data_IF_334196194356
#
_entry.id   IF_334196194356
#
_cell.length_a   1.000
_cell.length_b   1.000
_cell.length_c   1.000
_cell.angle_alpha   90.00
_cell.angle_beta   90.00
_cell.angle_gamma   90.00
#
_symmetry.space_group_name_H-M   'P 1'
#
loop_
_entity.id
_entity.type
_entity.pdbx_description
1 polymer ?
#
# COMPACT_ATOMS: atom_id res chain seq x y z
N UNK A 1 -33.74 5.90 0.81
CA UNK A 1 -34.26 5.31 2.03
C UNK A 1 -34.86 4.51 0.60
N UNK A 2 -34.48 3.90 -0.49
CA UNK A 2 -35.26 2.80 -1.39
C UNK A 2 -34.65 2.66 -2.43
N UNK A 3 -34.09 1.44 -2.14
CA UNK A 3 -33.37 0.73 -3.10
C UNK A 3 -32.53 -0.36 -2.31
N UNK A 4 -33.42 -1.58 -1.72
CA UNK A 4 -32.90 -2.70 -1.02
C UNK A 4 -33.75 -3.70 -1.19
N UNK A 5 -34.51 -3.87 -2.17
CA UNK A 5 -35.43 -5.54 -2.03
C UNK A 5 -35.00 -5.85 -3.96
N UNK A 6 -34.66 -7.17 -3.78
CA UNK A 6 -34.91 -7.93 -5.24
C UNK A 6 -33.19 -8.13 -5.53
N UNK A 7 -32.85 -9.33 -5.16
CA UNK A 7 -32.27 -10.12 -5.79
C UNK A 7 -31.04 -11.28 -4.72
N UNK A 8 -31.69 -12.38 -4.77
CA UNK A 8 -30.61 -13.28 -4.05
C UNK A 8 -29.88 -13.80 -5.36
N UNK A 9 -28.95 -13.03 -5.38
CA UNK A 9 -27.33 -13.05 -6.15
C UNK A 9 -26.37 -12.89 -5.89
N UNK A 10 -25.48 -13.68 -5.43
CA UNK A 10 -23.87 -13.31 -5.63
C UNK A 10 -23.39 -12.35 -4.68
N UNK A 11 -23.55 -12.40 -3.45
CA UNK A 11 -23.23 -11.05 -2.66
C UNK A 11 -21.73 -10.85 -2.70
N UNK A 12 -21.02 -9.77 -2.98
CA UNK A 12 -19.69 -10.24 -3.58
C UNK A 12 -18.92 -9.83 -1.86
N UNK A 13 -18.00 -11.14 -2.13
CA UNK A 13 -17.28 -11.61 -0.94
C UNK A 13 -16.71 -10.50 -0.13
N UNK A 14 -16.97 -10.19 0.86
CA UNK A 14 -16.09 -9.17 2.02
C UNK A 14 -14.83 -8.52 0.98
N UNK A 15 -13.57 -8.78 0.53
CA UNK A 15 -12.48 -8.22 0.00
C UNK A 15 -12.75 -7.58 -0.95
N UNK A 16 -14.19 -8.13 -2.16
CA UNK A 16 -14.59 -7.32 -3.05
C UNK A 16 -15.11 -5.88 -2.99
N UNK A 17 -15.80 -6.50 -1.80
CA UNK A 17 -16.49 -5.27 -1.28
C UNK A 17 -15.71 -3.90 -0.97
N UNK A 18 -14.80 -4.43 0.28
CA UNK A 18 -13.17 -3.63 0.50
C UNK A 18 -12.84 -2.53 -0.52
N UNK A 19 -12.69 -3.30 -1.37
CA UNK A 19 -11.60 -2.70 -2.72
C UNK A 19 -12.50 -2.07 -3.24
N UNK A 20 -13.61 -2.42 -3.33
CA UNK A 20 -14.74 -1.39 -4.58
C UNK A 20 -15.49 -0.10 -3.83
N UNK A 21 -14.87 -0.18 -2.31
CA UNK A 21 -15.39 0.89 -1.75
C UNK A 21 -14.58 1.75 -1.55
N UNK A 22 -13.32 1.76 -1.69
CA UNK A 22 -12.52 2.68 -2.46
C UNK A 22 -11.31 2.29 -3.39
N UNK A 23 -11.05 2.19 -4.51
CA UNK A 23 -10.11 1.95 -5.51
C UNK A 23 -8.76 2.13 -5.29
N UNK A 24 -8.52 3.63 -4.91
CA UNK A 24 -7.36 4.39 -4.29
C UNK A 24 -6.99 3.81 -3.70
N UNK A 25 -7.72 3.12 -2.61
CA UNK A 25 -7.05 2.44 -1.05
C UNK A 25 -6.28 1.13 -1.44
N UNK A 26 -5.31 1.14 -2.05
CA UNK A 26 -4.48 -0.60 -2.31
C UNK A 26 -4.11 -1.53 -0.83
N UNK A 27 -3.68 -0.69 -0.06
CA UNK A 27 -3.46 -1.33 1.20
C UNK A 27 -4.22 -2.25 1.36
N UNK A 28 -5.53 -1.82 2.13
CA UNK A 28 -6.42 -2.99 2.27
C UNK A 28 -6.80 -3.81 1.31
N UNK A 29 -6.72 -4.13 -0.38
CA UNK A 29 -6.37 -4.99 -0.73
C UNK A 29 -5.74 -6.14 -0.46
N UNK A 30 -4.67 -5.24 -0.59
CA UNK A 30 -2.88 -5.96 -0.67
C UNK A 30 -2.84 -6.59 1.08
N UNK A 31 -3.50 -6.28 1.56
CA UNK A 31 -3.35 -7.09 3.21
C UNK A 31 -4.57 -8.18 3.18
N UNK A 32 -5.32 -8.50 2.22
CA UNK A 32 -6.65 -9.21 2.28
C UNK A 32 -5.58 -10.32 1.22
N UNK A 33 -4.82 -9.45 0.61
CA UNK A 33 -4.35 -10.94 -0.43
C UNK A 33 -2.69 -11.21 0.27
N UNK A 34 -2.53 -10.85 0.95
CA UNK A 34 -1.46 -11.43 1.57
C UNK A 34 -1.81 -12.43 3.04
N UNK A 35 -3.26 -11.98 3.50
CA UNK A 35 -3.85 -13.08 4.52
C UNK A 35 -4.61 -14.31 3.80
N UNK A 36 -4.67 -14.23 2.45
CA UNK A 36 -5.43 -15.29 1.64
C UNK A 36 -3.90 -16.18 1.41
N UNK A 37 -2.93 -15.72 0.72
CA UNK A 37 -1.45 -16.08 0.54
C UNK A 37 -0.97 -16.65 2.20
N UNK A 38 -1.09 -16.44 3.17
CA UNK A 38 -0.82 -17.04 4.41
C UNK A 38 -1.80 -18.05 4.60
N UNK A 39 -2.77 -18.13 4.26
CA UNK A 39 -3.98 -19.35 4.29
C UNK A 39 -4.04 -20.43 3.20
N UNK A 40 -3.17 -19.98 2.18
CA UNK A 40 -2.95 -20.91 0.98
C UNK A 40 -1.65 -21.95 1.45
N UNK A 41 -0.80 -21.43 2.45
CA UNK A 41 0.72 -21.98 2.79
C UNK A 41 0.52 -23.22 3.95
N UNK A 42 -0.76 -22.32 4.77
CA UNK A 42 -0.86 -22.87 6.22
C UNK A 42 -1.56 -24.17 5.46
N UNK A 43 -2.51 -24.25 4.99
CA UNK A 43 -3.20 -25.34 3.84
C UNK A 43 -2.42 -26.42 3.71
N UNK A 44 -1.71 -26.15 2.50
CA UNK A 44 -0.41 -26.28 1.97
C UNK A 44 0.46 -27.71 2.71
N UNK A 45 0.89 -26.72 4.13
CA UNK A 45 2.07 -27.56 4.62
C UNK A 45 0.93 -28.11 5.98
N UNK A 46 -0.20 -28.23 6.37
CA UNK A 46 -1.19 -29.21 6.61
C UNK A 46 -1.68 -30.47 6.04
N UNK A 47 -1.30 -30.51 4.44
CA UNK A 47 -1.71 -31.32 3.66
C UNK A 47 -0.48 -31.84 3.44
N UNK A 48 0.76 -31.64 4.01
CA UNK A 48 2.09 -32.74 3.59
C UNK A 48 2.76 -32.38 2.44
N UNK A 49 2.15 -31.11 1.31
CA UNK A 49 2.25 -30.90 0.22
C UNK A 49 3.73 -30.19 0.33
N UNK A 50 5.17 -30.92 -0.17
CA UNK A 50 6.50 -30.56 -0.16
C UNK A 50 6.27 -28.98 -0.60
N UNK A 51 6.79 -27.84 -0.32
CA UNK A 51 7.37 -26.32 -0.60
C UNK A 51 8.14 -26.81 -2.44
N UNK A 52 8.42 -27.42 -2.53
CA UNK A 52 9.53 -27.89 -4.36
C UNK A 52 8.10 -27.78 -5.11
N UNK A 53 6.76 -28.49 -5.40
CA UNK A 53 6.28 -28.60 -6.55
C UNK A 53 6.02 -27.07 -7.47
N UNK A 54 5.70 -26.46 -6.22
CA UNK A 54 5.21 -24.97 -7.32
C UNK A 54 6.06 -24.08 -7.70
N UNK A 55 7.64 -24.12 -6.73
CA UNK A 55 8.91 -23.46 -7.43
C UNK A 55 9.13 -24.14 -9.19
N UNK A 56 9.05 -25.47 -9.25
CA UNK A 56 8.90 -25.58 -10.51
C UNK A 56 8.24 -25.53 -11.89
N UNK A 57 8.48 -23.50 -12.22
CA UNK A 57 8.65 -23.50 -13.37
C UNK A 57 7.13 -23.65 -14.04
N UNK A 58 6.46 -22.53 -14.66
CA UNK A 58 5.01 -22.39 -15.10
C UNK A 58 5.54 -23.26 -16.28
N UNK A 59 6.28 -22.73 -17.48
CA UNK A 59 6.71 -23.88 -18.52
C UNK A 59 6.96 -25.20 -18.26
N UNK A 60 7.55 -25.82 -17.31
CA UNK A 60 7.85 -27.19 -16.78
C UNK A 60 6.19 -27.71 -16.62
N UNK A 61 5.50 -27.06 -15.78
CA UNK A 61 4.00 -27.41 -15.73
C UNK A 61 3.62 -27.67 -17.07
N UNK A 62 3.64 -26.90 -17.99
CA UNK A 62 2.87 -27.19 -19.74
C UNK A 62 3.77 -28.30 -20.42
N UNK A 63 4.65 -28.78 -20.14
CA UNK A 63 5.25 -29.97 -20.35
C UNK A 63 4.78 -31.21 -19.77
N UNK A 64 4.47 -31.33 -18.36
CA UNK A 64 3.92 -32.37 -17.44
C UNK A 64 2.50 -32.22 -17.66
N UNK A 65 1.96 -31.48 -18.12
CA UNK A 65 0.16 -31.59 -17.98
C UNK A 65 -0.85 -32.92 -18.14
N UNK A 66 -0.58 -33.69 -16.99
CA UNK A 66 -1.29 -35.56 -17.26
C UNK A 66 -2.01 -35.55 -16.03
N UNK A 67 -2.47 -34.06 -15.35
CA UNK A 67 -3.34 -33.79 -13.92
C UNK A 67 -3.19 -32.35 -13.88
N UNK A 68 -4.54 -31.57 -14.54
CA UNK A 68 -4.87 -30.31 -13.51
C UNK A 68 -5.20 -31.10 -12.00
N UNK A 69 -4.94 -30.87 -11.23
CA UNK A 69 -5.52 -31.03 -9.67
C UNK A 69 -6.20 -30.14 -9.32
N UNK A 70 -7.32 -30.04 -9.62
CA UNK A 70 -8.92 -29.21 -9.32
C UNK A 70 -7.92 -29.22 -7.49
N UNK A 71 -7.97 -28.29 -7.02
CA UNK A 71 -7.89 -28.15 -5.84
C UNK A 71 -8.62 -28.40 -4.48
N UNK A 72 -9.17 -29.55 -4.36
CA UNK A 72 -10.06 -29.71 -3.62
C UNK A 72 -9.71 -29.16 -2.08
N UNK A 73 -10.00 -27.95 -1.62
CA UNK A 73 -10.16 -27.11 -0.50
C UNK A 73 -11.48 -27.98 0.85
N UNK A 74 -11.29 -29.09 0.32
CA UNK A 74 -12.73 -29.64 0.95
C UNK A 74 -12.41 -30.23 2.47
N UNK A 75 -10.91 -30.65 2.52
CA UNK A 75 -10.09 -31.02 3.93
C UNK A 75 -10.56 -30.27 5.14
N UNK A 76 -11.11 -30.44 6.31
CA UNK A 76 -10.95 -29.57 7.35
C UNK A 76 -10.12 -30.11 7.79
N UNK A 77 -8.83 -29.37 8.71
CA UNK A 77 -7.52 -29.58 9.44
C UNK A 77 -7.80 -28.72 10.94
N UNK A 78 -8.21 -29.58 11.92
CA UNK A 78 -7.90 -28.94 13.02
C UNK A 78 -7.28 -27.93 13.91
N UNK A 79 -6.05 -27.76 13.37
CA UNK A 79 -5.02 -27.17 13.52
C UNK A 79 -5.05 -26.03 12.68
N UNK A 80 -5.09 -25.98 11.89
CA UNK A 80 -5.16 -24.88 10.52
C UNK A 80 -5.48 -23.41 11.21
N UNK A 81 -6.70 -23.54 11.59
CA UNK A 81 -7.20 -21.93 12.20
C UNK A 81 -6.15 -21.74 13.40
N UNK A 82 -5.81 -21.98 14.11
CA UNK A 82 -4.72 -22.19 14.82
C UNK A 82 -3.43 -21.33 14.50
N UNK A 83 -2.83 -21.98 13.51
CA UNK A 83 -1.54 -21.68 12.84
C UNK A 83 -1.94 -20.61 12.13
N UNK A 84 -2.89 -20.29 11.26
CA UNK A 84 -3.59 -18.95 10.46
C UNK A 84 -3.35 -18.09 11.86
N UNK A 85 -3.60 -17.78 12.63
CA UNK A 85 -4.27 -16.86 13.70
C UNK A 85 -2.73 -16.54 14.25
N UNK A 86 -2.11 -17.50 14.63
CA UNK A 86 -0.27 -16.99 14.88
C UNK A 86 0.27 -16.61 13.73
N UNK A 87 0.43 -16.76 12.55
CA UNK A 87 0.89 -16.08 11.06
C UNK A 87 0.22 -14.60 11.05
N UNK A 88 -0.83 -14.55 11.77
CA UNK A 88 -1.98 -13.55 11.11
C UNK A 88 -1.09 -12.25 12.33
N UNK A 89 -0.52 -12.87 13.96
CA UNK A 89 0.07 -12.07 14.17
C UNK A 89 1.11 -12.01 14.76
N UNK A 90 1.96 -12.64 13.79
CA UNK A 90 3.20 -12.36 13.29
C UNK A 90 3.60 -11.48 12.33
N UNK A 91 2.84 -11.38 11.11
CA UNK A 91 2.41 -10.63 10.42
C UNK A 91 1.65 -9.19 11.05
N UNK A 92 1.51 -9.00 11.65
CA UNK A 92 0.74 -7.47 12.49
C UNK A 92 2.17 -6.92 13.32
N UNK A 93 3.38 -8.12 14.25
CA UNK A 93 4.35 -7.59 14.64
C UNK A 93 5.58 -7.16 13.81
N UNK A 94 5.50 -7.72 12.36
CA UNK A 94 6.25 -7.60 11.23
C UNK A 94 5.55 -5.36 10.98
N UNK A 95 4.41 -5.78 10.88
CA UNK A 95 3.91 -4.22 10.41
C UNK A 95 4.23 -3.83 11.56
N UNK A 96 4.36 -3.47 12.77
CA UNK A 96 4.23 -2.28 13.79
C UNK A 96 5.84 -2.35 13.49
N UNK A 97 6.46 -2.71 13.41
CA UNK A 97 8.25 -2.56 13.35
C UNK A 97 9.19 -2.04 12.20
N UNK A 98 7.91 -2.19 11.35
CA UNK A 98 8.53 -1.79 9.98
C UNK A 98 9.03 -0.32 9.41
N UNK A 99 8.43 0.79 10.05
CA UNK A 99 9.05 2.12 10.33
C UNK A 99 10.69 1.87 10.59
N UNK A 100 10.61 1.56 11.87
CA UNK A 100 11.72 1.60 12.31
C UNK A 100 12.48 0.68 12.02
N UNK A 101 12.70 -0.45 11.62
CA UNK A 101 13.20 -1.01 10.25
C UNK A 101 14.08 -0.39 9.06
N UNK A 102 13.40 0.30 8.81
CA UNK A 102 13.69 1.43 7.72
C UNK A 102 14.26 2.44 8.02
N UNK A 103 14.00 2.78 9.13
CA UNK A 103 14.54 3.99 9.76
C UNK A 103 16.35 3.50 10.28
N UNK A 104 16.43 2.43 10.40
CA UNK A 104 17.59 1.88 11.08
C UNK A 104 18.54 2.00 9.64
N UNK A 105 17.89 1.69 8.44
CA UNK A 105 19.15 1.53 7.29
C UNK A 105 19.49 3.05 6.56
N UNK A 106 19.03 4.26 7.28
CA UNK A 106 18.91 5.58 7.22
C UNK A 106 20.57 6.15 6.77
N UNK A 107 21.30 5.10 7.89
CA UNK A 107 22.72 5.87 8.25
C UNK A 107 23.60 5.22 6.60
N UNK A 108 23.14 4.38 5.97
CA UNK A 108 23.90 3.67 5.14
C UNK A 108 23.87 4.66 3.54
N UNK A 109 22.60 5.53 3.88
CA UNK A 109 22.22 6.10 2.32
C UNK A 109 22.70 7.62 2.94
N UNK A 110 22.31 7.97 4.25
CA UNK A 110 22.50 9.77 3.97
C UNK A 110 23.51 10.00 5.17
N UNK A 111 24.70 11.14 4.14
CA UNK A 111 25.89 11.44 4.76
C UNK A 111 25.69 13.17 4.74
N UNK A 112 26.88 13.15 6.06
CA UNK A 112 26.95 14.38 6.33
C UNK A 112 26.72 15.56 5.30
N UNK A 113 26.71 16.62 5.16
CA UNK A 113 26.30 17.80 4.65
C UNK A 113 26.07 17.94 3.22
N UNK A 114 24.84 16.53 3.09
CA UNK A 114 24.40 16.14 1.80
C UNK A 114 22.94 17.28 1.92
N UNK A 115 22.56 17.52 0.44
CA UNK A 115 21.21 18.19 0.37
C UNK A 115 20.19 16.87 -0.09
N UNK A 116 19.05 16.45 0.98
CA UNK A 116 18.21 15.74 0.07
C UNK A 116 16.71 16.92 -0.20
N UNK A 117 16.72 16.07 -0.98
CA UNK A 117 15.10 16.88 -1.45
C UNK A 117 13.86 15.87 -0.87
N UNK A 118 12.63 15.99 -0.43
CA UNK A 118 11.28 15.38 -0.38
C UNK A 118 10.50 16.28 -0.64
N UNK A 119 8.88 15.30 -0.97
CA UNK A 119 8.06 16.20 -1.55
C UNK A 119 6.69 15.37 -0.44
N UNK A 120 5.95 16.33 -0.13
CA UNK A 120 4.53 16.44 0.60
C UNK A 120 5.08 15.81 2.33
N UNK A 121 4.32 14.62 2.70
CA UNK A 121 4.59 14.43 4.05
C UNK A 121 4.44 12.39 3.99
N UNK A 122 5.38 12.31 4.34
CA UNK A 122 5.47 10.72 4.62
C UNK A 122 6.30 10.39 6.03
N UNK A 123 5.31 9.84 7.06
CA UNK A 123 6.03 9.57 7.73
C UNK A 123 7.11 8.31 7.69
N UNK A 124 7.14 7.72 7.12
CA UNK A 124 8.27 6.59 7.17
C UNK A 124 9.49 7.49 6.52
N UNK A 125 9.59 8.51 5.52
CA UNK A 125 10.87 9.61 5.06
C UNK A 125 10.88 10.29 6.07
N UNK A 126 10.11 10.86 7.17
CA UNK A 126 9.98 11.65 8.66
C UNK A 126 11.17 11.08 9.39
N UNK A 127 10.51 9.63 9.37
CA UNK A 127 11.50 8.72 10.61
C UNK A 127 13.00 8.35 9.91
N UNK A 128 13.07 8.13 9.27
CA UNK A 128 14.20 7.97 8.48
C UNK A 128 15.34 9.05 8.38
N UNK A 129 15.10 10.27 7.91
CA UNK A 129 15.63 11.35 8.01
C UNK A 129 15.69 11.73 10.03
N UNK A 130 14.88 11.61 10.67
CA UNK A 130 15.01 12.09 11.93
C UNK A 130 16.22 10.61 12.65
N UNK A 131 16.20 9.54 11.99
CA UNK A 131 17.41 8.88 12.81
C UNK A 131 18.80 8.77 12.07
N UNK A 132 18.59 9.39 10.66
CA UNK A 132 20.12 9.33 10.02
C UNK A 132 20.88 11.21 10.74
N UNK A 133 19.86 12.08 11.31
CA UNK A 133 19.63 13.51 11.85
C UNK A 133 20.94 13.16 13.38
N UNK A 134 20.36 12.40 13.98
CA UNK A 134 21.11 11.56 15.46
C UNK A 134 22.59 11.69 15.31
N UNK A 135 23.33 11.12 14.29
CA UNK A 135 24.29 11.16 13.71
C UNK A 135 24.95 12.16 12.78
N UNK A 136 24.11 12.75 12.03
CA UNK A 136 24.96 13.01 10.93
C UNK A 136 24.15 14.35 10.89
N UNK A 137 24.94 15.62 9.88
CA UNK A 137 24.46 17.06 9.55
C UNK A 137 24.21 16.97 8.59
N UNK A 138 23.14 17.18 7.87
CA UNK A 138 22.58 17.60 6.31
C UNK A 138 21.66 18.26 6.42
N UNK A 139 21.43 18.67 5.18
CA UNK A 139 20.30 19.95 4.29
C UNK A 139 18.98 18.70 4.22
N UNK A 140 18.18 19.55 4.55
CA UNK A 140 16.30 18.61 3.89
C UNK A 140 15.84 20.14 3.29
N UNK A 141 15.37 19.80 1.47
CA UNK A 141 14.45 20.54 0.96
C UNK A 141 13.33 19.98 0.77
N UNK A 142 12.50 20.51 1.53
CA UNK A 142 10.64 20.29 1.13
C UNK A 142 10.12 20.68 0.46
N UNK A 143 9.38 20.39 -0.74
CA UNK A 143 8.39 20.84 -1.47
C UNK A 143 6.56 20.59 -1.13
N UNK A 144 6.62 21.33 -1.02
CA UNK A 144 4.70 21.37 0.08
C UNK A 144 3.97 20.87 -0.45
N UNK A 145 4.01 20.11 -1.91
CA UNK A 145 2.88 19.61 -2.43
C UNK A 145 1.75 20.30 -2.55
N UNK A 146 1.90 21.51 -3.21
CA UNK A 146 0.01 22.27 -3.53
C UNK A 146 -0.90 20.90 -4.31
N UNK A 147 -2.26 21.28 -3.92
CA UNK A 147 -3.05 22.34 -3.16
C UNK A 147 -3.06 22.23 -1.81
N UNK A 148 -2.50 21.06 -1.53
CA UNK A 148 -2.91 20.77 0.37
C UNK A 148 -1.53 21.34 1.45
N UNK A 149 -0.84 21.83 0.69
CA UNK A 149 0.23 22.21 1.96
C UNK A 149 1.21 21.47 2.74
N UNK A 150 1.06 19.99 2.41
CA UNK A 150 1.23 19.10 3.86
C UNK A 150 2.73 18.85 3.89
N UNK A 151 3.43 19.51 3.16
CA UNK A 151 4.90 19.31 3.35
C UNK A 151 5.38 20.46 4.26
N UNK A 152 4.36 21.57 4.79
CA UNK A 152 4.94 22.55 5.80
C UNK A 152 4.72 21.57 7.26
N UNK A 153 4.18 20.35 7.34
CA UNK A 153 4.08 20.46 8.75
C UNK A 153 5.14 19.29 8.58
N UNK A 154 5.39 18.52 7.77
CA UNK A 154 6.99 17.91 7.56
C UNK A 154 8.11 18.03 8.23
N UNK A 155 8.52 19.79 7.15
CA UNK A 155 9.45 20.68 7.15
C UNK A 155 9.29 20.78 8.67
N UNK A 156 8.20 21.43 9.60
CA UNK A 156 8.14 21.75 11.29
C UNK A 156 8.40 20.76 11.70
N UNK A 157 8.06 19.20 11.32
CA UNK A 157 8.01 18.34 12.54
C UNK A 157 10.23 18.18 12.65
N UNK A 158 10.67 18.30 11.03
CA UNK A 158 12.04 17.96 11.00
C UNK A 158 12.84 19.11 11.53
N UNK A 159 12.31 20.48 11.23
CA UNK A 159 12.72 21.19 12.14
C UNK A 159 13.15 21.64 13.47
N UNK A 160 12.32 20.97 14.30
CA UNK A 160 11.71 20.55 15.40
C UNK A 160 12.95 19.90 16.27
N UNK A 161 13.25 18.87 15.20
CA UNK A 161 14.51 17.25 15.62
C UNK A 161 15.60 18.02 14.81
N UNK A 162 16.04 19.28 14.85
CA UNK A 162 16.96 20.20 14.46
C UNK A 162 18.02 20.29 12.96
N UNK A 163 17.21 19.40 11.82
CA UNK A 163 17.72 19.58 10.87
C UNK A 163 17.51 20.88 10.25
N UNK A 164 18.36 20.95 9.17
CA UNK A 164 18.36 22.09 8.26
C UNK A 164 16.81 22.51 7.17
N UNK A 165 16.66 22.76 7.54
CA UNK A 165 14.84 22.53 6.40
C UNK A 165 14.61 23.72 5.85
N UNK A 166 14.71 23.59 4.54
CA UNK A 166 14.07 24.88 3.92
C UNK A 166 12.56 24.79 2.68
N UNK A 167 11.86 24.70 2.77
CA UNK A 167 10.56 24.92 2.22
C UNK A 167 10.47 25.56 0.96
N UNK A 168 9.92 24.54 -0.41
CA UNK A 168 9.76 25.22 -1.59
C UNK A 168 8.40 25.33 -1.93
N UNK A 169 8.19 26.13 -3.19
CA UNK A 169 6.98 25.68 -4.27
C UNK A 169 7.07 24.77 -4.55
N UNK A 170 6.21 24.12 -5.00
CA UNK A 170 6.40 22.84 -6.24
C UNK A 170 7.10 23.12 -7.40
N UNK A 171 6.88 24.42 -7.81
CA UNK A 171 7.27 25.35 -9.06
C UNK A 171 8.66 25.58 -9.58
N UNK A 172 9.24 25.39 -8.43
CA UNK A 172 10.71 25.76 -7.86
C UNK A 172 11.71 24.75 -7.50
N UNK A 173 11.07 23.40 -8.10
CA UNK A 173 11.79 22.04 -7.65
C UNK A 173 12.80 21.54 -8.94
N UNK A 174 12.25 22.31 -10.16
CA UNK A 174 13.25 22.30 -11.05
C UNK A 174 14.47 23.30 -11.10
N UNK A 175 14.05 23.92 -10.32
CA UNK A 175 15.50 25.49 -9.92
C UNK A 175 16.20 25.15 -9.42
N UNK A 176 15.64 24.14 -8.27
CA UNK A 176 16.37 23.86 -7.08
C UNK A 176 17.35 23.01 -7.39
N UNK A 177 16.88 21.63 -8.17
CA UNK A 177 17.31 20.74 -8.41
C UNK A 177 18.86 19.96 -8.65
N UNK A 178 19.34 21.19 -9.04
CA UNK A 178 20.80 21.35 -9.36
C UNK A 178 21.83 21.68 -8.45
N UNK A 179 21.18 21.55 -7.14
CA UNK A 179 22.23 21.34 -5.98
C UNK A 179 21.53 20.60 -5.03
N UNK A 180 20.43 19.49 -5.13
CA UNK A 180 20.15 18.68 -5.02
C UNK A 180 21.64 17.31 -5.15
N UNK A 181 21.77 16.31 -3.95
CA UNK A 181 22.52 15.33 -4.23
C UNK A 181 21.51 13.94 -4.07
N UNK A 182 20.17 13.97 -3.58
CA UNK A 182 19.22 12.94 -3.54
C UNK A 182 17.97 13.02 -3.56
N UNK A 183 17.18 12.76 -3.78
CA UNK A 183 15.53 12.35 -3.79
C UNK A 183 15.27 11.52 -3.11
N UNK A 184 14.73 11.87 -1.67
CA UNK A 184 13.72 10.91 -0.53
C UNK A 184 12.32 11.00 -0.94
N UNK A 185 11.78 9.99 -1.41
CA UNK A 185 10.16 10.44 -1.41
C UNK A 185 9.50 9.28 -0.48
N UNK A 186 8.38 9.43 -0.43
CA UNK A 186 7.52 8.31 0.21
C UNK A 186 6.41 7.81 -1.14
N UNK A 187 5.51 6.63 -0.86
CA UNK A 187 4.98 6.47 -2.18
C UNK A 187 3.47 5.90 -1.38
N UNK A 188 2.29 6.17 -1.75
CA UNK A 188 1.19 5.64 -1.61
C UNK A 188 1.05 3.82 -1.88
N UNK A 189 1.47 3.72 -3.35
CA UNK A 189 1.66 2.30 -3.60
C UNK A 189 2.49 2.10 -4.49
N UNK A 190 3.49 1.18 -4.40
CA UNK A 190 4.11 0.38 -5.24
C UNK A 190 3.40 -0.69 -6.30
N UNK A 191 3.40 -0.60 -7.40
CA UNK A 191 2.31 -1.30 -8.71
C UNK A 191 3.19 -2.24 -9.09
N UNK A 192 2.63 -3.56 -9.86
CA UNK A 192 3.62 -4.59 -10.20
C UNK A 192 4.87 -4.74 -11.10
N UNK A 193 4.52 -3.22 -11.97
CA UNK A 193 5.77 -3.13 -12.82
C UNK A 193 6.92 -2.42 -12.20
N UNK A 194 6.85 -1.95 -11.00
CA UNK A 194 7.84 -1.39 -9.89
C UNK A 194 7.34 0.30 -10.08
N UNK A 195 6.46 0.68 -10.57
CA UNK A 195 6.07 1.97 -10.64
C UNK A 195 5.19 2.39 -9.49
N UNK A 196 5.25 4.05 -9.16
CA UNK A 196 4.48 3.98 -8.09
C UNK A 196 3.42 4.97 -8.20
N UNK A 197 2.31 4.81 -7.10
CA UNK A 197 1.20 5.66 -7.35
C UNK A 197 1.82 6.98 -6.18
N UNK A 198 2.73 7.98 -6.33
CA UNK A 198 2.48 9.00 -4.83
C UNK A 198 1.65 10.14 -4.65
N UNK A 199 2.30 11.15 -4.06
CA UNK A 199 1.86 12.47 -3.90
C UNK A 199 1.57 13.21 -5.12
N UNK A 200 0.74 14.05 -5.58
CA UNK A 200 0.70 14.94 -6.50
C UNK A 200 2.04 15.60 -6.68
N UNK A 201 3.02 15.76 -8.47
CA UNK A 201 3.89 16.85 -8.44
C UNK A 201 5.30 15.82 -8.05
N UNK A 202 5.02 14.65 -7.84
CA UNK A 202 6.32 13.65 -7.61
C UNK A 202 6.72 13.34 -9.06
N UNK A 203 5.95 12.85 -9.79
CA UNK A 203 6.85 12.95 -11.62
C UNK A 203 7.04 13.83 -11.60
N UNK A 204 6.67 15.33 -12.09
CA UNK A 204 7.55 16.00 -11.96
C UNK A 204 8.92 16.47 -11.34
N UNK A 205 8.79 15.71 -10.02
CA UNK A 205 9.97 15.79 -9.28
C UNK A 205 11.04 14.58 -9.82
N UNK A 206 10.19 13.41 -9.73
CA UNK A 206 11.15 12.24 -10.34
C UNK A 206 11.41 12.99 -11.94
N UNK A 207 10.90 13.31 -13.10
CA UNK A 207 11.82 13.90 -14.09
C UNK A 207 12.76 14.72 -14.04
N UNK A 208 12.68 15.56 -13.06
CA UNK A 208 13.70 17.03 -13.44
C UNK A 208 14.92 16.25 -12.42
N UNK A 209 14.71 14.74 -11.01
CA UNK A 209 15.87 14.58 -11.03
C UNK A 209 16.54 13.54 -11.84
N UNK A 210 16.12 13.00 -12.44
CA UNK A 210 16.46 11.95 -13.85
C UNK A 210 17.37 13.26 -14.85
N UNK A 211 16.62 14.20 -15.19
CA UNK A 211 17.15 15.29 -16.18
C UNK A 211 18.76 15.82 -15.32
N UNK A 212 18.51 15.73 -13.86
CA UNK A 212 19.96 16.10 -12.76
C UNK A 212 20.69 14.92 -12.86
N UNK A 213 20.48 13.85 -12.93
CA UNK A 213 20.85 12.33 -12.77
C UNK A 213 21.04 12.34 -11.18
N UNK A 214 20.17 12.60 -10.93
CA UNK A 214 19.86 12.62 -9.16
C UNK A 214 19.57 11.33 -8.63
N UNK A 215 19.83 10.59 -7.93
CA UNK A 215 19.48 9.36 -7.55
C UNK A 215 18.24 9.89 -6.72
N UNK A 216 16.81 8.21 -7.29
CA UNK A 216 15.91 8.75 -6.62
C UNK A 216 15.40 7.33 -5.91
N UNK A 217 15.57 7.50 -4.49
CA UNK A 217 14.96 6.58 -3.37
C UNK A 217 13.59 6.72 -3.23
N UNK A 218 13.26 5.54 -2.76
CA UNK A 218 11.56 5.54 -2.16
C UNK A 218 11.47 4.96 -0.63
N UNK A 219 10.96 5.49 0.12
CA UNK A 219 11.05 4.70 1.37
C UNK A 219 9.51 4.05 1.20
N UNK A 220 9.58 2.58 1.07
CA UNK A 220 8.32 2.19 0.92
C UNK A 220 8.53 0.63 1.68
N UNK A 221 7.18 0.79 2.39
CA UNK A 221 6.98 -0.19 3.58
C UNK A 221 6.49 -1.24 2.48
N UNK A 222 6.70 -3.07 2.62
CA UNK A 222 6.19 -3.74 1.61
C UNK A 222 4.60 -3.80 1.31
N UNK A 223 3.74 -3.90 3.15
CA UNK A 223 2.98 -3.72 2.73
C UNK A 223 1.79 -2.99 1.54
N UNK A 224 2.86 -2.09 1.15
CA UNK A 224 2.31 -0.80 -0.20
C UNK A 224 2.53 -1.30 -1.57
N UNK A 225 3.16 -2.78 -1.57
CA UNK A 225 3.16 -3.64 -2.66
C UNK A 225 2.14 -3.72 -3.31
N UNK A 226 1.31 -3.40 -4.16
CA UNK A 226 -0.04 -4.04 -5.21
C UNK A 226 0.53 -4.39 -6.19
N UNK A 227 -0.14 -5.76 -6.95
CA UNK A 227 -0.01 -6.64 -8.04
C UNK A 227 -0.98 -6.33 -8.95
N UNK A 228 -1.95 -5.02 -8.67
CA UNK A 228 -2.05 -4.16 -10.05
C UNK A 228 -0.95 -3.53 -11.04
N UNK A 229 -0.81 -3.89 -12.48
CA UNK A 229 -0.79 -3.11 -13.57
C UNK A 229 -0.98 -1.81 -13.99
N UNK A 230 -0.64 -0.75 -14.55
CA UNK A 230 -0.90 0.26 -14.71
C UNK A 230 -1.36 0.12 -16.20
N UNK A 231 -2.35 -0.27 -16.28
CA UNK A 231 -3.04 -0.57 -17.98
C UNK A 231 -4.32 0.64 -18.32
N UNK A 232 -4.57 1.08 -16.91
CA UNK A 232 -5.49 2.09 -17.33
C UNK A 232 -5.06 3.70 -16.78
N UNK A 233 -4.41 4.87 -17.34
CA UNK A 233 -4.41 5.69 -16.72
C UNK A 233 -5.26 6.64 -15.90
N UNK A 234 -6.76 6.47 -16.17
CA UNK A 234 -7.75 7.42 -16.00
C UNK A 234 -8.02 6.53 -14.14
N UNK A 235 -7.86 5.08 -14.08
CA UNK A 235 -8.26 4.35 -12.85
C UNK A 235 -7.20 4.85 -12.05
N UNK A 236 -5.83 5.13 -12.13
CA UNK A 236 -4.75 5.20 -11.21
C UNK A 236 -5.06 6.64 -10.64
N UNK A 237 -5.97 7.77 -10.71
CA UNK A 237 -5.89 9.41 -10.03
C UNK A 237 -7.18 9.62 -8.87
N UNK A 238 -6.82 9.66 -8.09
CA UNK A 238 -7.87 9.93 -7.42
C UNK A 238 -8.13 11.40 -7.06
N UNK A 239 -9.86 12.02 -8.02
CA UNK A 239 -9.84 13.44 -7.62
C UNK A 239 -10.41 13.75 -6.68
N UNK A 240 -10.03 15.00 -6.06
CA UNK A 240 -10.86 15.19 -4.77
C UNK A 240 -11.80 16.12 -5.08
N UNK A 241 -12.37 17.24 -4.43
CA UNK A 241 -12.91 18.39 -4.55
C UNK A 241 -12.22 19.61 -4.94
N UNK A 242 -12.38 20.18 -6.35
CA UNK A 242 -11.38 21.57 -6.54
C UNK A 242 -11.40 22.44 -5.35
N UNK A 243 -11.67 22.46 -4.59
CA UNK A 243 -12.36 23.76 -3.66
C UNK A 243 -10.66 24.02 -3.25
N UNK A 244 -9.73 23.31 -3.08
CA UNK A 244 -8.45 23.66 -2.38
C UNK A 244 -7.60 23.86 -3.57
N UNK A 245 -7.98 24.03 -5.04
CA UNK A 245 -7.53 24.62 -5.76
C UNK A 245 -8.16 26.39 -6.14
N UNK A 246 -9.24 25.82 -6.39
CA UNK A 246 -10.49 27.50 -6.20
C UNK A 246 -11.45 27.32 -5.64
N UNK A 247 -11.34 28.39 -4.18
CA UNK A 247 -12.05 28.27 -3.22
C UNK A 247 -13.64 28.93 -4.21
N UNK A 248 -14.54 28.06 -3.71
CA UNK A 248 -15.90 28.47 -3.41
C UNK A 248 -16.14 29.79 -4.02
N UNK A 249 -15.85 30.77 -3.23
CA UNK A 249 -15.72 32.52 -2.69
C UNK A 249 -15.49 33.41 -4.41
N UNK A 250 -15.26 32.46 -5.34
CA UNK A 250 -14.84 32.93 -6.46
C UNK A 250 -15.80 32.97 -7.51
N UNK A 251 -17.05 33.21 -7.01
CA UNK A 251 -18.37 32.57 -7.59
C UNK A 251 -18.52 32.73 -9.27
N UNK A 252 -18.01 33.63 -9.65
CA UNK A 252 -18.32 34.17 -11.36
C UNK A 252 -17.82 33.11 -11.85
N UNK A 253 -16.55 32.56 -11.85
CA UNK A 253 -15.51 31.96 -12.58
C UNK A 253 -15.84 30.98 -12.50
N UNK A 254 -16.20 29.56 -11.46
CA UNK A 254 -16.54 28.57 -11.11
C UNK A 254 -17.74 27.81 -12.23
N UNK A 255 -18.92 28.88 -12.69
CA UNK A 255 -19.58 28.73 -13.99
C UNK A 255 -18.97 28.27 -15.61
N UNK A 256 -17.35 28.83 -15.48
CA UNK A 256 -17.22 28.66 -16.57
C UNK A 256 -15.79 27.53 -16.92
N UNK A 257 -15.55 27.18 -15.78
CA UNK A 257 -13.99 26.71 -15.84
C UNK A 257 -14.21 25.38 -14.91
N UNK A 258 -13.60 24.35 -16.01
CA UNK A 258 -13.24 22.92 -15.31
C UNK A 258 -12.10 23.02 -14.52
N UNK A 259 -12.31 22.90 -13.09
CA UNK A 259 -11.10 22.52 -12.42
C UNK A 259 -10.99 21.59 -12.08
N UNK A 260 -10.02 20.44 -12.00
CA UNK A 260 -9.27 19.06 -11.79
C UNK A 260 -8.42 19.02 -10.20
N UNK A 261 -8.77 18.27 -9.69
CA UNK A 261 -7.62 17.90 -8.67
C UNK A 261 -7.37 16.74 -8.48
N UNK A 262 -6.20 16.28 -9.31
CA UNK A 262 -5.60 14.78 -9.01
C UNK A 262 -5.22 15.11 -7.35
N UNK A 263 -4.92 13.89 -6.88
CA UNK A 263 -4.20 14.26 -5.29
C UNK A 263 -2.63 12.98 -5.38
N UNK A 264 -2.64 12.42 -6.41
CA UNK A 264 -1.64 11.05 -6.55
C UNK A 264 -1.82 11.59 -8.08
N UNK A 265 -0.40 10.63 -8.35
CA UNK A 265 0.29 11.26 -9.76
C UNK A 265 0.96 9.78 -9.66
N UNK A 266 1.21 9.45 -11.04
CA UNK A 266 1.83 8.22 -11.31
C UNK A 266 2.85 8.28 -11.67
N UNK A 267 4.33 7.18 -11.14
CA UNK A 267 5.57 7.81 -11.58
C UNK A 267 6.17 5.51 -11.93
N UNK A 268 6.81 6.56 -13.26
CA UNK A 268 6.77 5.19 -13.99
C UNK A 268 8.06 4.76 -13.14
N UNK A 269 8.46 3.32 -13.30
CA UNK A 269 9.63 2.38 -12.90
C UNK A 269 10.84 2.94 -13.07
N UNK A 270 11.08 3.71 -14.66
CA UNK A 270 12.90 3.85 -15.03
C UNK A 270 12.99 5.42 -14.70
N UNK A 271 12.27 6.06 -13.78
CA UNK A 271 12.81 7.08 -12.78
C UNK A 271 13.47 7.03 -11.73
N UNK A 272 13.00 5.70 -11.36
CA UNK A 272 13.66 5.16 -9.75
C UNK A 272 14.31 4.45 -9.67
N UNK A 273 15.41 4.81 -8.73
CA UNK A 273 16.73 4.02 -8.62
C UNK A 273 16.84 3.34 -7.35
N UNK A 274 16.42 3.45 -6.45
CA UNK A 274 16.26 2.50 -5.54
C UNK A 274 15.04 2.35 -4.37
N UNK A 275 14.59 1.18 -4.57
CA UNK A 275 13.56 0.72 -3.28
C UNK A 275 14.41 0.84 -1.90
N UNK A 276 13.80 1.04 -0.68
CA UNK A 276 14.24 0.93 0.57
C UNK A 276 12.93 0.47 1.34
N UNK A 277 12.95 -0.98 1.54
CA UNK A 277 11.69 -1.69 2.71
C UNK A 277 12.42 -2.06 3.92
N UNK A 278 11.54 -2.49 4.18
CA UNK A 278 11.81 -3.29 5.84
C UNK A 278 13.16 -4.51 5.95
N UNK A 279 12.95 -5.17 4.24
CA UNK A 279 14.02 -5.79 4.13
C UNK A 279 15.03 -5.63 3.37
N UNK A 280 15.13 -4.33 2.95
CA UNK A 280 16.48 -3.23 2.64
C UNK A 280 16.48 -2.89 1.60
N UNK A 281 17.34 -2.41 0.72
CA UNK A 281 17.27 -1.80 -0.64
C UNK A 281 17.07 -2.98 -1.29
N UNK A 282 16.18 -2.34 -2.56
CA UNK A 282 16.32 -3.08 -3.57
C UNK A 282 15.82 -2.43 -4.88
N UNK A 283 16.54 -2.77 -5.99
CA UNK A 283 16.05 -2.82 -7.64
C UNK A 283 15.02 -2.29 -7.76
N UNK A 284 14.19 -1.49 -8.90
CA UNK A 284 12.93 -1.55 -9.34
C UNK A 284 12.55 -2.91 -9.89
N UNK A 285 13.19 -3.61 -10.73
CA UNK A 285 12.93 -5.09 -11.48
C UNK A 285 13.27 -6.23 -10.76
N UNK A 286 13.59 -5.97 -9.03
CA UNK A 286 13.02 -6.99 -8.05
C UNK A 286 12.03 -7.17 -7.58
N UNK A 287 11.39 -5.97 -7.83
CA UNK A 287 9.69 -5.31 -7.24
C UNK A 287 8.97 -6.87 -7.66
N UNK A 288 8.90 -7.34 -9.04
CA UNK A 288 8.28 -8.39 -9.34
C UNK A 288 8.64 -9.68 -8.53
N UNK A 289 9.44 -9.73 -8.18
CA UNK A 289 10.32 -11.23 -6.99
C UNK A 289 9.54 -10.96 -6.25
N UNK A 290 9.48 -9.69 -5.51
CA UNK A 290 8.78 -9.40 -3.97
C UNK A 290 7.53 -9.49 -4.07
N UNK A 291 7.00 -9.70 -5.06
CA UNK A 291 5.58 -9.63 -5.32
C UNK A 291 5.45 -11.12 -5.10
N UNK A 292 6.25 -11.92 -5.75
CA UNK A 292 5.55 -13.54 -5.49
C UNK A 292 6.05 -13.96 -4.44
N UNK A 293 6.91 -13.32 -3.74
CA UNK A 293 7.06 -13.74 -2.42
C UNK A 293 6.38 -13.37 -1.23
N UNK A 294 5.59 -12.00 -1.44
CA UNK A 294 4.24 -11.54 -1.05
C UNK A 294 2.78 -12.21 -1.17
N UNK A 295 2.82 -12.48 -2.52
CA UNK A 295 1.17 -12.48 -3.12
C UNK A 295 1.28 -13.84 -4.27
N UNK A 296 0.13 -14.44 -4.37
CA UNK A 296 0.06 -15.45 -5.19
C UNK A 296 -0.58 -14.69 -6.40
N UNK A 297 -0.21 -15.19 -7.61
CA UNK A 297 -0.42 -15.37 -9.24
C UNK A 297 -2.36 -14.80 -9.42
N UNK A 298 -2.82 -15.74 -8.62
CA UNK A 298 -4.27 -16.12 -8.86
C UNK A 298 -5.06 -15.04 -7.94
N UNK A 299 -4.62 -14.32 -7.39
CA UNK A 299 -5.33 -12.77 -6.63
C UNK A 299 -5.13 -11.97 -7.24
N UNK A 300 -4.70 -11.52 -8.42
CA UNK A 300 -4.39 -10.56 -8.71
C UNK A 300 -5.23 -10.18 -9.36
N UNK A 301 -6.40 -10.91 -10.06
CA UNK A 301 -8.11 -10.59 -10.55
C UNK A 301 -8.83 -11.17 -10.01
N UNK A 302 -9.63 -10.00 -8.67
CA UNK A 302 -10.76 -10.92 -8.45
C UNK A 302 -11.51 -11.46 -8.51
N UNK A 303 -11.21 -12.16 -9.90
CA UNK A 303 -11.99 -12.88 -10.90
C UNK A 303 -12.45 -14.36 -10.34
N UNK A 304 -11.45 -15.33 -9.57
CA UNK A 304 -12.33 -16.87 -9.50
C UNK A 304 -13.01 -16.77 -8.49
N UNK A 305 -14.56 -17.64 -8.95
CA UNK A 305 -15.19 -17.82 -8.04
C UNK A 305 -14.69 -18.65 -6.55
N UNK A 306 -13.08 -19.80 -6.87
CA UNK A 306 -13.14 -20.40 -5.92
C UNK A 306 -12.53 -20.23 -3.89
N UNK A 307 -12.93 -18.79 -3.84
CA UNK A 307 -12.79 -18.01 -2.34
C UNK A 307 -13.60 -19.03 -1.57
N UNK A 308 -14.74 -19.63 -1.80
CA UNK A 308 -15.96 -20.27 -1.31
C UNK A 308 -15.20 -20.81 0.29
N UNK A 309 -14.47 -21.51 0.51
CA UNK A 309 -14.09 -21.89 1.24
C UNK A 309 -12.77 -21.38 2.31
N UNK A 310 -12.51 -20.53 1.92
CA UNK A 310 -11.54 -19.74 2.91
C UNK A 310 -12.40 -19.11 3.63
N UNK A 311 -13.09 -17.94 2.99
CA UNK A 311 -14.32 -16.93 3.67
C UNK A 311 -15.39 -17.92 4.85
N UNK A 312 -15.70 -19.05 4.48
CA UNK A 312 -16.46 -19.51 5.34
C UNK A 312 -15.82 -20.36 6.86
N UNK A 313 -14.10 -20.39 6.81
CA UNK A 313 -13.40 -20.87 8.01
C UNK A 313 -13.30 -19.34 8.77
N UNK A 314 -13.13 -18.29 8.06
CA UNK A 314 -13.00 -16.97 8.96
C UNK A 314 -14.39 -16.54 9.95
N UNK A 315 -14.78 -17.06 9.77
CA UNK A 315 -16.44 -16.44 10.33
C UNK A 315 -16.58 -16.47 11.66
N UNK A 316 -16.09 -16.26 12.43
CA UNK A 316 -16.69 -16.88 14.49
C UNK A 316 -15.36 -15.99 15.11
N UNK A 317 -14.45 -15.92 14.99
CA UNK A 317 -13.13 -15.32 15.87
C UNK A 317 -11.86 -14.33 15.25
N UNK A 318 -11.57 -14.30 13.75
CA UNK A 318 -10.74 -13.82 12.94
C UNK A 318 -11.26 -12.51 12.78
N UNK A 319 -11.95 -12.16 12.90
CA UNK A 319 -13.21 -10.68 12.38
C UNK A 319 -12.02 -9.63 13.13
N UNK A 320 -12.42 -9.22 14.27
CA UNK A 320 -11.31 -8.65 15.02
C UNK A 320 -9.88 -8.33 15.09
N UNK A 321 -9.27 -9.13 14.98
CA UNK A 321 -7.81 -9.52 14.35
C UNK A 321 -7.82 -8.93 13.17
N UNK A 322 -8.48 -9.11 12.23
CA UNK A 322 -8.42 -8.72 10.40
C UNK A 322 -8.68 -7.51 10.77
N UNK A 323 -9.43 -6.80 11.57
CA UNK A 323 -10.13 -5.43 11.77
C UNK A 323 -8.40 -4.47 12.42
N UNK A 324 -7.52 -5.26 13.15
CA UNK A 324 -6.98 -4.71 13.68
C UNK A 324 -5.44 -4.45 13.57
N UNK A 325 -5.41 -5.34 12.05
CA UNK A 325 -4.08 -5.85 11.45
C UNK A 325 -4.70 -4.52 10.26
N UNK A 326 -5.75 -4.32 9.98
CA UNK A 326 -6.17 -3.13 8.52
C UNK A 326 -5.95 -2.09 9.26
N UNK A 327 -5.97 -1.70 10.25
CA UNK A 327 -5.87 -0.54 11.30
C UNK A 327 -4.55 -0.25 11.95
N UNK A 328 -3.67 -1.06 12.07
CA UNK A 328 -2.76 -1.15 11.62
C UNK A 328 -1.85 -0.75 10.84
N UNK A 329 -2.33 -0.87 9.51
CA UNK A 329 -1.96 -1.16 8.21
C UNK A 329 -2.31 0.41 7.95
N UNK A 330 -3.34 0.84 8.07
CA UNK A 330 -3.90 2.25 7.84
C UNK A 330 -3.42 3.35 8.55
N UNK A 331 -3.50 3.26 9.96
CA UNK A 331 -2.47 3.64 10.49
C UNK A 331 -0.64 4.06 10.85
N UNK A 332 -0.30 3.06 10.07
CA UNK A 332 0.74 2.70 9.65
C UNK A 332 1.18 3.81 8.72
N UNK A 333 0.01 3.86 7.55
CA UNK A 333 -0.07 4.42 6.20
C UNK A 333 -0.85 5.96 6.56
N UNK A 334 -1.33 6.27 7.39
CA UNK A 334 -2.16 7.91 7.07
C UNK A 334 -2.17 8.35 8.96
N UNK A 335 -1.70 9.64 9.01
CA UNK A 335 -1.80 10.33 9.87
C UNK A 335 -3.31 10.86 10.08
N UNK A 336 -3.99 10.95 10.74
CA UNK A 336 -5.21 11.20 10.86
C UNK A 336 -5.95 12.07 9.87
N UNK A 337 -6.58 11.25 9.11
CA UNK A 337 -7.34 11.82 8.17
C UNK A 337 -8.18 10.84 7.79
N UNK A 338 -9.38 11.02 8.13
CA UNK A 338 -11.03 10.95 8.02
C UNK A 338 -11.41 9.05 8.16
N UNK A 339 -11.41 8.88 9.53
CA UNK A 339 -11.76 8.08 10.12
C UNK A 339 -13.53 7.25 9.69
N UNK A 340 -14.01 8.35 9.54
CA UNK A 340 -15.31 8.23 9.44
C UNK A 340 -15.69 7.33 8.33
N UNK A 341 -15.28 7.17 6.97
CA UNK A 341 -15.86 6.44 6.12
C UNK A 341 -15.36 5.14 6.33
N UNK A 342 -14.04 4.43 6.60
CA UNK A 342 -13.12 3.57 7.06
C UNK A 342 -14.13 2.64 8.41
N UNK A 343 -14.63 3.53 8.82
CA UNK A 343 -15.20 2.99 10.46
C UNK A 343 -16.39 2.66 10.35
N UNK A 344 -17.22 3.53 9.29
CA UNK A 344 -18.99 3.18 8.27
C UNK A 344 -18.70 1.95 8.11
N UNK A 345 -17.92 1.47 7.05
CA UNK A 345 -18.14 0.52 6.34
C UNK A 345 -17.18 -0.83 7.66
N UNK A 346 -16.29 -0.50 8.20
CA UNK A 346 -16.24 -1.49 9.14
C UNK A 346 -17.41 -1.70 10.12
N UNK A 347 -17.89 -1.00 10.60
CA UNK A 347 -19.23 -0.92 11.62
C UNK A 347 -19.94 -1.98 10.58
N UNK A 348 -20.78 -1.69 9.45
CA UNK A 348 -21.33 -2.23 8.37
C UNK A 348 -21.03 -3.51 8.60
N UNK A 349 -19.70 -4.16 7.95
CA UNK A 349 -18.87 -5.15 7.72
C UNK A 349 -18.87 -6.08 9.14
N UNK A 350 -18.77 -5.27 10.50
CA UNK A 350 -19.19 -5.79 11.33
C UNK A 350 -20.65 -6.09 12.01
N UNK A 351 -21.51 -5.30 11.91
CA UNK A 351 -22.99 -5.34 11.51
C UNK A 351 -23.22 -6.85 10.82
N UNK A 352 -23.16 -6.71 9.65
CA UNK A 352 -23.04 -7.69 8.26
C UNK A 352 -22.43 -9.19 8.90
N UNK A 353 -21.31 -9.14 9.73
CA UNK A 353 -20.72 -10.36 10.48
C UNK A 353 -21.43 -11.01 11.73
N UNK A 354 -22.05 -9.71 12.40
CA UNK A 354 -22.67 -10.08 13.22
C UNK A 354 -24.39 -10.54 12.97
N UNK A 355 -24.89 -9.74 11.94
CA UNK A 355 -26.47 -10.51 11.81
C UNK A 355 -26.73 -12.11 10.70
N UNK A 356 -25.56 -12.30 10.34
CA UNK A 356 -25.11 -13.70 9.57
C UNK A 356 -25.87 -14.74 10.87
N UNK A 357 -27.18 -15.82 10.07
CA UNK A 357 -27.74 -16.79 11.41
C UNK A 357 -27.01 -17.36 11.48
N UNK A 358 -26.91 -17.61 12.94
CA UNK A 358 -26.37 -19.14 13.22
C UNK A 358 -27.40 -20.53 12.51
N UNK A 359 -27.06 -20.97 11.51
CA UNK A 359 -27.23 -21.39 10.81
C UNK A 359 -26.76 -22.71 11.28
N UNK A 360 -27.06 -24.06 12.19
CA UNK A 360 -26.57 -25.48 12.76
C UNK A 360 -25.44 -25.60 12.62
N UNK A 361 -24.13 -25.54 13.66
CA UNK A 361 -23.94 -26.74 14.43
C UNK A 361 -24.69 -27.04 15.64
N UNK A 362 -25.64 -28.44 15.64
CA UNK A 362 -25.93 -28.83 16.94
C UNK A 362 -24.73 -30.50 16.97
N UNK A 363 -23.82 -30.22 18.07
CA UNK A 363 -23.01 -31.11 18.12
C UNK A 363 -23.56 -32.64 18.55
N UNK A 364 -23.21 -33.77 18.19
CA UNK A 364 -22.93 -34.76 18.53
C UNK A 364 -21.70 -35.16 18.87
#
# INVERSE_FOLDING_TARGET
>A
MEQCRGSHGNNPKGGRRMTAAQPSETTVGNMIRRVLKIIREEYARSRGSSEETDQQESLHKLLTTGGLSEENFRQHFAPLKANVIEAINELLTELEGTTDNIAMQALEHIHSNEVIMTIGRSRTVEAFLKDAARKRKFHVIVAECAPFCQGHEMATSLSKAGIETTVIADASIFAVMSRVNKVIIGTQTVLANGGLRAVNGTHTLALAAKHHSTPLIVCAPMFKLSPQFPNEEDTSHKFVSPQEVLPFTEGEILSKVNVHCPVFDYVPPELITLFISNIGGHAPSYIYRLMRISITFDDTEFETQEYDITFKFIRCTSALQLVQLLQCATRCDRGRFNNRIIYGTFAGVCRWMKAAPSAAFTDE
#
